data_IF_395449828963
#
_entry.id   IF_395449828963
#
_cell.length_a   1.000
_cell.length_b   1.000
_cell.length_c   1.000
_cell.angle_alpha   90.00
_cell.angle_beta   90.00
_cell.angle_gamma   90.00
#
_symmetry.space_group_name_H-M   'P 1'
#
loop_
_entity.id
_entity.type
_entity.pdbx_description
1 polymer ?
#
# COMPACT_ATOMS: atom_id res chain seq x y z
N UNK A 1 12.35 -11.49 -0.73
CA UNK A 1 12.00 -12.63 -1.48
C UNK A 1 12.33 -12.48 -2.81
N UNK A 2 12.96 -12.60 -3.63
CA UNK A 2 12.90 -12.08 -5.21
C UNK A 2 11.99 -13.54 -6.28
N UNK A 3 11.14 -13.14 -6.06
CA UNK A 3 9.95 -13.73 -6.97
C UNK A 3 10.22 -14.29 -8.53
N UNK A 4 11.03 -15.10 -8.91
CA UNK A 4 11.74 -15.46 -10.39
C UNK A 4 11.39 -16.20 -11.29
N UNK A 5 9.79 -17.11 -10.42
CA UNK A 5 9.53 -18.05 -11.43
C UNK A 5 7.87 -18.38 -11.04
N UNK A 6 6.88 -19.10 -11.24
CA UNK A 6 5.41 -19.04 -11.45
C UNK A 6 5.43 -20.01 -10.38
N UNK A 7 6.08 -20.63 -9.65
CA UNK A 7 5.95 -21.68 -8.50
C UNK A 7 5.85 -20.96 -7.43
N UNK A 8 7.58 -19.97 -7.35
CA UNK A 8 7.15 -18.81 -6.41
C UNK A 8 6.64 -17.93 -6.10
N UNK A 9 5.71 -17.21 -7.47
CA UNK A 9 4.94 -16.63 -6.98
C UNK A 9 3.36 -16.89 -6.98
N UNK A 10 3.05 -18.59 -7.20
CA UNK A 10 2.08 -19.23 -6.53
C UNK A 10 2.01 -19.39 -4.50
N UNK A 11 3.52 -19.49 -4.66
CA UNK A 11 3.29 -19.27 -3.55
C UNK A 11 3.64 -18.02 -2.62
N UNK A 12 3.97 -17.18 -3.13
CA UNK A 12 3.77 -15.86 -2.88
C UNK A 12 2.24 -15.14 -2.71
N UNK A 13 1.50 -15.72 -3.44
CA UNK A 13 0.02 -15.62 -3.55
C UNK A 13 -0.48 -16.30 -2.28
N UNK A 14 -0.28 -17.73 -2.20
CA UNK A 14 -0.58 -17.97 -1.27
C UNK A 14 -0.27 -17.41 0.15
N UNK A 15 0.76 -17.23 0.67
CA UNK A 15 1.07 -16.55 1.50
C UNK A 15 -0.05 -15.26 1.95
N UNK A 16 -0.20 -14.77 0.82
CA UNK A 16 -0.71 -13.30 1.09
C UNK A 16 -2.33 -13.32 1.38
N UNK A 17 -2.44 -14.33 0.64
CA UNK A 17 -3.92 -14.92 0.89
C UNK A 17 -4.31 -15.40 1.99
N UNK A 18 -3.61 -15.58 3.03
CA UNK A 18 -3.58 -16.14 4.45
C UNK A 18 -3.62 -15.18 5.29
N UNK A 19 -2.46 -14.42 5.17
CA UNK A 19 -2.49 -13.00 4.85
C UNK A 19 -3.64 -11.91 5.36
N UNK A 20 -3.87 -12.02 4.06
CA UNK A 20 -5.42 -11.33 4.08
C UNK A 20 -6.69 -11.50 5.02
N UNK A 21 -6.60 -13.34 4.82
CA UNK A 21 -7.73 -14.03 5.51
C UNK A 21 -7.62 -13.23 7.11
N UNK A 22 -6.22 -13.23 8.00
CA UNK A 22 -6.51 -13.04 9.02
C UNK A 22 -6.57 -11.46 9.12
N UNK A 23 -6.25 -10.20 8.36
CA UNK A 23 -6.30 -9.18 8.71
C UNK A 23 -7.67 -8.88 8.38
N UNK A 24 -8.29 -9.37 7.19
CA UNK A 24 -9.86 -9.28 7.66
C UNK A 24 -10.70 -9.09 8.93
N UNK A 25 -9.79 -9.95 9.78
CA UNK A 25 -10.87 -9.73 10.97
C UNK A 25 -10.48 -9.08 11.65
N UNK A 26 -9.43 -7.84 11.60
CA UNK A 26 -8.67 -6.74 12.44
C UNK A 26 -9.92 -5.60 12.71
N UNK A 27 -9.94 -5.36 13.73
CA UNK A 27 -10.57 -3.80 14.09
C UNK A 27 -10.25 -2.76 13.35
N UNK A 28 -11.36 -1.40 13.48
CA UNK A 28 -10.95 -0.29 12.64
C UNK A 28 -9.72 0.45 13.61
N UNK A 29 -9.70 0.40 14.48
CA UNK A 29 -8.69 0.68 15.39
C UNK A 29 -7.39 0.01 15.60
N UNK A 30 -7.35 -1.18 14.93
CA UNK A 30 -6.26 -1.91 15.09
C UNK A 30 -5.36 -1.16 12.99
N UNK A 31 -6.65 -1.27 12.48
CA UNK A 31 -6.17 -1.00 11.04
C UNK A 31 -5.75 0.40 11.11
N UNK A 32 -6.54 1.18 11.93
CA UNK A 32 -5.96 3.03 11.59
C UNK A 32 -4.43 2.66 12.45
N UNK A 33 -4.30 2.19 13.30
CA UNK A 33 -2.80 1.69 13.86
C UNK A 33 -2.00 1.49 13.08
N UNK A 34 -1.88 0.42 12.51
CA UNK A 34 -0.95 -0.21 11.18
C UNK A 34 -1.18 0.88 9.81
N UNK A 35 -2.49 1.55 9.64
CA UNK A 35 -1.96 2.65 8.57
C UNK A 35 -1.50 3.79 9.37
N UNK A 36 -1.42 4.18 10.28
CA UNK A 36 -0.55 4.95 10.61
C UNK A 36 1.06 5.14 11.38
N UNK A 37 1.36 4.04 11.21
CA UNK A 37 2.78 3.41 11.88
C UNK A 37 3.32 3.42 9.98
N UNK A 38 2.71 2.83 9.06
CA UNK A 38 3.13 2.82 7.59
C UNK A 38 3.00 3.93 7.18
N UNK A 39 2.41 5.05 7.30
CA UNK A 39 2.55 5.97 6.50
C UNK A 39 3.58 6.81 7.61
N UNK A 40 3.71 7.11 8.29
CA UNK A 40 4.75 8.04 9.04
C UNK A 40 6.43 6.73 8.93
N UNK A 41 6.29 5.80 8.80
CA UNK A 41 7.63 5.05 8.30
C UNK A 41 7.73 5.13 7.15
N UNK A 42 7.03 5.28 5.75
CA UNK A 42 7.24 6.08 4.70
C UNK A 42 7.87 7.25 4.38
N UNK A 43 6.85 8.22 5.04
CA UNK A 43 7.23 9.43 5.38
C UNK A 43 8.82 9.63 5.55
N UNK A 44 9.25 9.31 6.80
CA UNK A 44 10.38 9.01 7.13
C UNK A 44 11.64 8.45 6.14
N UNK A 45 10.86 7.46 5.14
CA UNK A 45 12.30 6.77 4.14
C UNK A 45 11.69 7.62 2.76
N UNK A 46 11.19 8.89 2.83
CA UNK A 46 11.13 9.70 1.33
C UNK A 46 12.26 9.80 0.71
N UNK A 47 13.47 10.57 1.51
CA UNK A 47 14.46 10.86 0.97
C UNK A 47 15.57 9.96 0.39
N UNK A 48 15.58 8.61 1.22
CA UNK A 48 16.43 7.69 0.47
C UNK A 48 15.84 6.53 -0.60
N UNK A 49 14.20 7.20 -0.69
CA UNK A 49 13.47 5.90 -1.56
C UNK A 49 13.42 7.18 -3.09
N UNK A 50 13.39 8.21 -2.69
CA UNK A 50 13.24 9.14 -4.03
C UNK A 50 14.51 9.08 -4.58
N UNK A 51 15.67 9.21 -4.09
CA UNK A 51 17.52 9.13 -4.19
C UNK A 51 17.53 7.37 -4.82
N UNK A 52 17.22 6.64 -4.53
CA UNK A 52 17.20 5.32 -4.94
C UNK A 52 16.16 5.23 -6.41
N UNK A 53 15.02 5.98 -6.25
CA UNK A 53 14.39 5.47 -7.55
C UNK A 53 14.73 6.51 -8.45
N UNK A 54 15.24 7.62 -8.40
CA UNK A 54 16.46 8.41 -9.21
C UNK A 54 17.43 7.90 -9.99
N UNK A 55 18.47 7.35 -8.98
CA UNK A 55 19.36 6.36 -9.16
C UNK A 55 19.31 5.43 -10.50
N UNK A 56 18.27 4.34 -9.82
CA UNK A 56 17.27 3.21 -10.55
C UNK A 56 17.44 3.48 -12.09
N UNK A 57 16.34 4.48 -11.91
CA UNK A 57 15.50 4.83 -13.25
C UNK A 57 16.41 5.86 -14.34
N UNK A 58 17.40 6.47 -13.77
CA UNK A 58 17.85 7.85 -13.95
C UNK A 58 17.06 8.82 -14.83
N UNK A 59 16.11 9.19 -13.96
CA UNK A 59 14.52 9.82 -14.34
C UNK A 59 14.32 10.56 -13.33
N UNK A 60 13.99 11.86 -13.76
CA UNK A 60 13.53 12.87 -13.12
C UNK A 60 14.51 13.29 -11.90
N UNK A 61 14.03 14.16 -10.84
CA UNK A 61 14.90 15.44 -10.04
C UNK A 61 14.52 14.54 -8.65
N UNK A 62 15.50 14.90 -7.94
CA UNK A 62 14.95 14.04 -6.25
C UNK A 62 14.47 14.76 -5.90
N UNK A 63 14.51 15.97 -5.39
CA UNK A 63 13.66 16.94 -4.74
C UNK A 63 11.97 16.48 -5.28
N UNK A 64 11.65 16.95 -6.22
CA UNK A 64 10.33 16.37 -6.93
C UNK A 64 9.97 15.08 -6.34
N UNK A 65 10.77 13.70 -6.52
CA UNK A 65 10.39 12.89 -6.26
C UNK A 65 10.11 12.78 -4.30
N UNK A 66 10.77 13.44 -3.54
CA UNK A 66 10.71 14.06 -2.61
C UNK A 66 9.53 14.20 -1.58
N UNK A 67 9.22 15.07 -2.75
CA UNK A 67 7.81 15.72 -2.44
C UNK A 67 6.58 14.62 -2.90
N UNK A 68 6.81 13.78 -4.40
CA UNK A 68 5.76 13.20 -4.44
C UNK A 68 5.34 11.90 -3.08
N UNK A 69 7.05 11.25 -2.92
CA UNK A 69 6.99 9.93 -1.80
C UNK A 69 6.14 10.78 -0.53
N UNK A 70 5.81 12.10 -0.16
CA UNK A 70 5.67 12.96 0.92
C UNK A 70 3.93 12.99 0.92
N UNK A 71 3.85 13.18 -0.70
CA UNK A 71 2.46 13.45 -0.64
C UNK A 71 1.64 11.85 -1.07
N UNK A 72 2.32 10.85 -1.38
CA UNK A 72 1.93 9.53 -1.06
C UNK A 72 1.68 9.06 0.39
N UNK A 73 2.56 9.04 1.31
CA UNK A 73 2.47 8.93 2.54
C UNK A 73 1.54 9.69 3.64
N UNK A 74 2.05 10.86 3.84
CA UNK A 74 1.45 12.06 4.81
C UNK A 74 0.14 12.86 4.54
N UNK A 75 0.08 12.75 2.88
CA UNK A 75 -1.33 13.65 2.93
C UNK A 75 -2.42 12.28 2.36
N UNK A 76 -2.05 11.33 2.03
CA UNK A 76 -3.07 10.06 1.78
C UNK A 76 -3.69 9.52 2.93
N UNK A 77 -2.59 9.63 3.91
CA UNK A 77 -2.84 9.34 5.00
C UNK A 77 -3.69 10.13 6.25
N UNK A 78 -3.53 11.61 6.34
CA UNK A 78 -4.19 12.75 6.55
C UNK A 78 -5.48 12.49 5.69
N UNK A 79 -6.03 12.37 4.51
CA UNK A 79 -7.63 11.72 3.83
C UNK A 79 -7.94 11.41 4.24
N UNK A 80 -7.78 10.13 4.83
CA UNK A 80 -8.41 8.79 4.86
C UNK A 80 -8.01 8.30 5.97
N UNK A 81 -7.33 9.10 7.07
CA UNK A 81 -7.54 8.36 8.73
C UNK A 81 -9.09 7.92 9.33
N UNK A 82 -9.53 8.99 9.54
CA UNK A 82 -10.95 8.71 10.05
C UNK A 82 -12.13 8.16 8.98
N UNK A 83 -11.92 7.63 7.54
CA UNK A 83 -12.61 7.10 6.98
C UNK A 83 -13.03 5.52 7.48
N UNK A 84 -14.46 4.75 7.55
CA UNK A 84 -14.37 4.07 8.06
C UNK A 84 -14.57 2.65 6.83
N UNK A 85 -13.94 1.86 7.07
CA UNK A 85 -13.47 0.79 6.54
C UNK A 85 -13.64 -0.73 6.80
N UNK A 86 -14.12 -0.38 7.89
CA UNK A 86 -14.50 -2.11 9.04
C UNK A 86 -15.71 -2.01 9.53
N UNK A 87 -16.99 -3.34 9.29
CA UNK A 87 -17.87 -3.37 9.81
C UNK A 87 -19.04 -2.14 9.28
N UNK A 88 -19.92 -2.11 10.06
CA UNK A 88 -21.04 -1.52 9.66
C UNK A 88 -20.39 0.18 9.48
N UNK A 89 -20.07 0.41 8.39
CA UNK A 89 -19.40 1.85 7.80
C UNK A 89 -20.74 3.07 7.45
N UNK A 90 -22.89 2.70 7.19
CA UNK A 90 -23.40 3.30 7.44
C UNK A 90 -25.22 2.50 7.86
N UNK A 91 -25.52 3.25 9.05
CA UNK A 91 -26.81 2.65 9.01
C UNK A 91 -28.05 3.38 9.06
N UNK A 92 -28.77 2.95 8.74
CA UNK A 92 -30.25 3.94 8.36
C UNK A 92 -31.47 3.23 9.15
N UNK A 93 -31.93 3.37 10.24
CA UNK A 93 -32.90 2.89 11.04
C UNK A 93 -34.43 2.77 10.14
N UNK A 94 -34.58 4.20 9.90
CA UNK A 94 -35.94 4.68 9.33
C UNK A 94 -36.60 3.74 7.86
N UNK A 95 -35.09 4.18 7.17
CA UNK A 95 -35.28 2.83 5.78
C UNK A 95 -35.06 1.26 5.82
N UNK A 96 -34.76 1.27 6.93
CA UNK A 96 -34.24 -0.19 7.36
C UNK A 96 -33.03 -1.20 6.63
N UNK A 97 -31.48 -0.11 6.51
CA UNK A 97 -30.83 -0.59 5.26
C UNK A 97 -29.49 -0.56 6.49
N UNK A 98 -28.27 -1.58 5.95
CA UNK A 98 -26.69 -0.57 6.68
C UNK A 98 -25.95 -1.48 5.75
N UNK A 99 -24.92 -0.82 5.53
CA UNK A 99 -24.04 -1.03 4.39
C UNK A 99 -22.47 -1.76 5.40
N UNK A 100 -22.12 -2.70 4.76
CA UNK A 100 -21.08 -3.57 5.83
C UNK A 100 -19.76 -3.24 4.55
N UNK A 101 -18.72 -3.10 5.09
CA UNK A 101 -17.54 -2.92 3.97
C UNK A 101 -16.69 -4.38 4.34
N UNK A 102 -16.68 -5.07 3.33
CA UNK A 102 -15.55 -6.19 3.42
C UNK A 102 -14.36 -5.79 1.91
N UNK A 103 -13.28 -6.41 2.48
CA UNK A 103 -12.59 -6.56 1.66
C UNK A 103 -12.57 -6.97 0.35
N UNK A 104 -12.00 -6.64 -0.97
CA UNK A 104 -12.00 -7.10 -2.16
C UNK A 104 -11.19 -8.17 -2.04
N UNK A 105 -10.26 -8.86 -1.04
CA UNK A 105 -9.12 -9.65 -1.04
C UNK A 105 -7.65 -9.34 -1.17
N UNK A 106 -7.31 -10.11 -2.41
CA UNK A 106 -5.92 -9.92 -3.39
C UNK A 106 -5.84 -8.86 -3.68
N UNK A 107 -4.88 -7.51 -4.16
CA UNK A 107 -4.73 -6.80 -5.02
C UNK A 107 -3.19 -6.77 -6.20
N UNK A 108 -3.94 -6.86 -7.46
CA UNK A 108 -2.30 -6.74 -8.18
C UNK A 108 -1.92 -5.22 -8.06
N UNK A 109 -1.08 -5.16 -8.04
CA UNK A 109 -0.16 -3.79 -7.99
C UNK A 109 0.80 -3.60 -9.52
N UNK A 110 0.39 -3.40 -10.03
CA UNK A 110 1.08 -2.61 -11.19
C UNK A 110 1.81 -1.44 -11.04
N UNK A 111 3.05 -1.39 -11.28
CA UNK A 111 3.59 -0.19 -11.04
C UNK A 111 4.65 0.56 -12.24
N UNK A 112 4.91 1.82 -12.70
CA UNK A 112 5.60 2.33 -14.02
C UNK A 112 6.71 2.69 -13.32
N UNK A 113 7.65 2.91 -14.43
CA UNK A 113 8.82 3.81 -14.17
C UNK A 113 9.20 4.80 -14.12
N UNK A 114 7.89 5.51 -13.62
CA UNK A 114 7.60 6.77 -14.09
C UNK A 114 7.80 7.76 -12.27
N UNK A 115 7.13 7.25 -11.23
CA UNK A 115 6.44 7.27 -10.36
C UNK A 115 6.77 5.70 -9.27
N UNK A 116 7.60 5.24 -9.36
CA UNK A 116 7.75 4.10 -8.63
C UNK A 116 7.81 3.41 -7.27
N UNK A 117 7.92 4.73 -6.50
CA UNK A 117 8.18 4.66 -5.33
C UNK A 117 6.83 5.03 -4.36
N UNK A 118 6.64 6.25 -5.42
CA UNK A 118 5.28 6.86 -4.44
C UNK A 118 4.10 6.09 -5.13
N UNK A 119 3.74 5.68 -6.11
CA UNK A 119 2.46 4.39 -6.22
C UNK A 119 2.91 3.21 -5.35
N UNK A 120 3.76 2.34 -5.28
CA UNK A 120 3.87 1.31 -4.07
C UNK A 120 3.60 1.58 -2.86
N UNK A 121 4.06 3.21 -2.46
CA UNK A 121 3.62 3.66 -0.98
C UNK A 121 2.23 4.06 -1.29
N UNK A 122 1.26 4.46 -2.23
CA UNK A 122 -0.13 5.14 -1.96
C UNK A 122 -0.78 3.74 -2.35
N UNK A 123 -0.24 2.87 -2.92
CA UNK A 123 -0.97 1.68 -3.10
C UNK A 123 -1.33 0.58 -1.74
N UNK A 124 -0.10 0.55 -1.51
CA UNK A 124 0.03 -0.35 -0.13
C UNK A 124 -0.67 0.42 1.11
N UNK A 125 -0.32 1.88 1.18
CA UNK A 125 -1.17 2.71 2.66
C UNK A 125 -3.09 2.46 1.91
N UNK A 126 -3.32 2.36 1.33
CA UNK A 126 -4.89 2.25 1.07
C UNK A 126 -5.09 0.72 1.32
N UNK A 127 -4.30 -0.55 0.28
CA UNK A 127 -5.00 -1.61 0.38
C UNK A 127 -4.38 -2.04 2.04
N UNK A 128 -3.33 -1.65 2.50
CA UNK A 128 -4.08 -1.35 4.29
C UNK A 128 -5.22 -1.06 4.79
N UNK A 129 -5.79 -0.11 4.90
CA UNK A 129 -6.23 1.04 5.26
C UNK A 129 -8.00 0.28 5.14
N UNK A 130 -8.02 -0.67 3.77
CA UNK A 130 -9.07 -1.61 3.48
C UNK A 130 -8.78 -3.15 3.80
N UNK A 131 -8.00 -3.85 4.28
CA UNK A 131 -7.56 -4.91 4.70
C UNK A 131 -7.27 -5.58 3.53
N UNK A 132 -7.24 -5.79 2.66
CA UNK A 132 -6.47 -6.08 1.71
C UNK A 132 -4.78 -6.43 1.35
N UNK A 133 -5.01 -7.65 1.08
CA UNK A 133 -3.62 -7.97 0.25
C UNK A 133 -3.19 -7.45 -0.71
N UNK A 134 -1.84 -7.19 -0.75
CA UNK A 134 -1.52 -6.59 -1.94
C UNK A 134 0.15 -7.03 -2.30
N UNK A 135 0.09 -7.20 -3.80
CA UNK A 135 1.35 -8.16 -4.76
C UNK A 135 1.71 -6.85 -5.86
N UNK A 136 2.44 -6.53 -5.25
CA UNK A 136 3.37 -5.68 -6.52
C UNK A 136 3.92 -6.38 -7.76
N UNK A 137 3.91 -5.58 -9.07
CA UNK A 137 4.58 -6.09 -10.24
C UNK A 137 5.35 -4.61 -10.68
N UNK A 138 6.71 -4.87 -10.44
CA UNK A 138 7.51 -3.73 -11.22
C UNK A 138 7.79 -3.54 -12.22
N UNK A 139 7.48 -2.47 -12.68
CA UNK A 139 8.49 -2.01 -14.17
C UNK A 139 9.96 -2.47 -13.99
N UNK A 140 10.77 -3.42 -15.02
CA UNK A 140 11.89 -3.71 -14.60
C UNK A 140 12.92 -2.70 -14.45
N UNK A 141 12.51 -1.63 -15.06
CA UNK A 141 13.65 -0.46 -14.77
C UNK A 141 13.57 0.18 -13.61
N UNK A 142 12.50 -0.29 -12.54
CA UNK A 142 12.73 0.87 -11.09
C UNK A 142 12.13 -0.37 -10.41
N UNK A 143 12.67 -1.50 -10.28
CA UNK A 143 12.30 -3.00 -9.69
C UNK A 143 12.51 -2.74 -8.52
N UNK A 144 14.24 -2.71 -7.71
CA UNK A 144 14.40 -2.26 -6.97
C UNK A 144 13.79 -1.30 -5.73
N UNK A 145 13.68 0.08 -6.61
CA UNK A 145 13.29 1.05 -5.73
C UNK A 145 11.86 0.80 -5.38
N UNK A 146 10.73 0.22 -6.35
CA UNK A 146 9.70 -0.40 -5.92
C UNK A 146 9.44 -1.41 -5.02
N UNK A 147 10.33 -2.44 -4.92
CA UNK A 147 10.39 -3.73 -3.96
C UNK A 147 10.62 -2.97 -2.13
N UNK A 148 12.06 -1.94 -2.43
CA UNK A 148 11.95 -1.52 -0.99
C UNK A 148 11.04 -0.43 -0.98
N UNK A 149 10.43 0.00 -1.41
CA UNK A 149 9.05 1.29 -0.92
C UNK A 149 7.97 -0.14 -0.36
N UNK A 150 7.58 -0.83 -1.05
CA UNK A 150 6.86 -1.74 -1.04
C UNK A 150 7.25 -2.53 0.64
N UNK A 151 8.38 -2.70 1.32
CA UNK A 151 9.51 -3.34 2.38
C UNK A 151 8.76 -2.08 3.51
N UNK A 152 9.22 -0.86 3.25
CA UNK A 152 9.20 0.28 4.26
C UNK A 152 7.53 -0.13 4.67
N UNK A 153 6.52 -0.29 4.02
CA UNK A 153 4.97 0.04 4.08
C UNK A 153 4.73 -1.42 4.47
N UNK A 154 5.00 -2.64 4.43
CA UNK A 154 4.24 -4.26 4.37
C UNK A 154 5.03 -4.73 5.12
#
# INVERSE_FOLDING_TARGET
MTVTNTEQLEQLIQKVKEAQKKYATYTQEQVDYIFKKAALATNAARIPLAKMAATETGMGVIEDKVIKNHFASEIIYNKYKNEKTCGIIEEDKSFGFQKIAEPVGILAGIVPTTNPTSTAIFKALISLKTRNGIIFSPHPRAKKCTCEAAKVVL
#
